data_IF_482326141532
#
_entry.id   IF_482326141532
#
_cell.length_a   1.000
_cell.length_b   1.000
_cell.length_c   1.000
_cell.angle_alpha   90.00
_cell.angle_beta   90.00
_cell.angle_gamma   90.00
#
_symmetry.space_group_name_H-M   'P 1'
#
loop_
_entity.id
_entity.type
_entity.pdbx_description
1 polymer ?
#
# COMPACT_ATOMS: atom_id res chain seq x y z
N UNK A 1 42.07 -26.12 -43.17
CA UNK A 1 40.74 -26.58 -42.25
C UNK A 1 40.26 -25.59 -41.31
N UNK A 2 39.59 -24.51 -41.93
CA UNK A 2 38.60 -23.38 -41.42
C UNK A 2 37.84 -23.88 -40.17
N UNK A 3 38.12 -24.32 -38.89
CA UNK A 3 36.92 -24.35 -38.24
C UNK A 3 36.73 -23.30 -37.00
N UNK A 4 35.60 -22.99 -37.95
CA UNK A 4 34.38 -22.04 -37.72
C UNK A 4 34.26 -22.82 -36.19
N UNK A 5 34.79 -22.31 -35.06
CA UNK A 5 33.84 -21.93 -33.49
C UNK A 5 32.89 -20.98 -33.73
N UNK A 6 31.26 -21.48 -33.51
CA UNK A 6 30.22 -20.78 -33.31
C UNK A 6 30.33 -20.15 -31.91
N UNK A 7 30.39 -19.25 -31.54
CA UNK A 7 30.34 -19.08 -30.19
C UNK A 7 29.06 -18.68 -29.88
N UNK A 8 27.99 -19.25 -29.68
CA UNK A 8 27.04 -19.01 -29.03
C UNK A 8 26.84 -18.11 -27.74
N UNK A 9 26.78 -17.13 -28.06
CA UNK A 9 26.30 -15.48 -27.00
C UNK A 9 25.13 -16.28 -26.82
N UNK A 10 24.97 -16.69 -25.32
CA UNK A 10 23.69 -16.67 -24.94
C UNK A 10 22.99 -15.78 -24.26
N UNK A 11 22.70 -15.38 -24.82
CA UNK A 11 21.51 -13.63 -24.57
C UNK A 11 20.90 -14.00 -23.21
N UNK A 12 21.38 -14.23 -22.14
CA UNK A 12 20.13 -14.48 -21.06
C UNK A 12 19.73 -13.15 -21.13
N UNK A 13 18.45 -13.46 -21.30
CA UNK A 13 17.22 -11.87 -21.43
C UNK A 13 17.03 -12.11 -19.50
N UNK A 14 17.69 -11.63 -18.79
CA UNK A 14 17.22 -10.87 -17.62
C UNK A 14 16.14 -10.39 -17.63
N UNK A 15 14.99 -10.91 -17.02
CA UNK A 15 13.57 -10.56 -16.72
C UNK A 15 13.50 -9.74 -16.25
N UNK A 16 12.84 -8.18 -15.96
CA UNK A 16 12.85 -7.35 -15.05
C UNK A 16 11.96 -8.15 -13.78
N UNK A 17 12.81 -8.07 -12.78
CA UNK A 17 12.06 -8.21 -11.75
C UNK A 17 10.89 -7.41 -11.55
N UNK A 18 9.64 -7.50 -11.88
CA UNK A 18 8.56 -7.01 -11.30
C UNK A 18 8.16 -7.42 -9.52
N UNK A 19 8.57 -6.12 -8.95
CA UNK A 19 8.16 -5.68 -7.72
C UNK A 19 6.36 -6.07 -8.21
N UNK A 20 5.84 -7.09 -7.31
CA UNK A 20 4.15 -6.90 -6.83
C UNK A 20 3.60 -5.49 -7.07
N UNK A 21 2.91 -5.40 -8.07
CA UNK A 21 2.19 -3.63 -8.19
C UNK A 21 1.51 -3.31 -7.11
N UNK A 22 1.75 -2.44 -6.09
CA UNK A 22 0.91 -1.64 -5.33
C UNK A 22 -0.75 -2.19 -5.57
N UNK A 23 -1.07 -2.14 -4.47
CA UNK A 23 -2.22 -2.48 -4.27
C UNK A 23 -3.39 -1.51 -5.65
N UNK A 24 -3.26 -0.15 -5.39
CA UNK A 24 -4.05 1.10 -6.25
C UNK A 24 -3.31 1.04 -7.82
N UNK A 25 -2.39 0.34 -7.77
CA UNK A 25 -1.97 -0.04 -9.00
C UNK A 25 -3.07 -1.10 -9.82
N UNK A 26 -3.60 -1.91 -9.37
CA UNK A 26 -4.91 -2.80 -9.99
C UNK A 26 -5.73 -1.84 -10.76
N UNK A 27 -6.38 -1.70 -11.78
CA UNK A 27 -7.03 -1.16 -12.36
C UNK A 27 -8.70 -1.02 -12.28
N UNK A 28 -9.36 -2.54 -11.55
CA UNK A 28 -10.31 -2.62 -10.90
C UNK A 28 -10.42 -1.74 -9.37
N UNK A 29 -9.20 -1.51 -8.88
CA UNK A 29 -9.45 -0.35 -7.82
C UNK A 29 -8.75 0.57 -7.56
N UNK A 30 -8.34 1.26 -8.62
CA UNK A 30 -7.61 2.24 -8.72
C UNK A 30 -8.32 3.44 -8.76
N UNK A 31 -9.65 3.52 -9.28
CA UNK A 31 -10.75 4.45 -8.93
C UNK A 31 -10.84 4.49 -7.46
N UNK A 32 -11.06 3.61 -6.47
CA UNK A 32 -11.69 3.89 -5.69
C UNK A 32 -10.43 3.94 -4.19
N UNK A 33 -9.01 3.91 -4.88
CA UNK A 33 -7.93 4.28 -3.88
C UNK A 33 -7.44 5.58 -4.11
N UNK A 34 -7.76 6.23 -5.55
CA UNK A 34 -8.01 7.49 -5.76
C UNK A 34 -8.66 8.46 -5.25
N UNK A 35 -10.55 8.15 -4.97
CA UNK A 35 -10.77 8.48 -4.36
C UNK A 35 -11.06 9.03 -2.53
N UNK A 36 -10.07 8.04 -2.12
CA UNK A 36 -9.87 8.76 -1.02
C UNK A 36 -9.51 9.94 -0.71
N UNK A 37 -10.16 11.02 0.07
CA UNK A 37 -10.23 12.00 0.83
C UNK A 37 -9.86 12.38 2.52
N UNK A 38 -9.11 12.61 3.27
CA UNK A 38 -8.25 13.21 3.76
C UNK A 38 -9.60 14.05 4.51
N UNK A 39 -10.25 13.42 5.84
CA UNK A 39 -11.65 13.75 6.42
C UNK A 39 -11.64 15.45 6.15
N UNK A 40 -10.77 16.03 6.92
CA UNK A 40 -10.58 17.76 7.29
C UNK A 40 -10.06 18.88 6.08
N UNK A 41 -8.88 17.97 5.40
CA UNK A 41 -8.60 18.80 4.22
C UNK A 41 -8.95 18.74 2.71
N UNK A 42 -9.81 17.39 2.32
CA UNK A 42 -10.29 17.11 1.59
C UNK A 42 -9.25 16.62 0.24
N UNK A 43 -7.86 16.63 0.53
CA UNK A 43 -6.88 16.02 0.00
C UNK A 43 -6.86 15.23 -0.40
N UNK A 44 -6.01 14.86 -1.39
CA UNK A 44 -6.25 13.03 -1.86
C UNK A 44 -5.27 12.22 -1.06
N UNK A 45 -5.12 10.95 -0.41
CA UNK A 45 -5.16 10.49 0.18
C UNK A 45 -3.74 9.69 -0.11
N UNK A 46 -3.93 9.04 -1.77
CA UNK A 46 -3.38 8.61 -2.22
C UNK A 46 -1.64 8.90 -2.94
N UNK A 47 -2.16 10.85 -3.05
CA UNK A 47 -1.53 11.69 -3.78
C UNK A 47 -0.06 11.43 -2.85
N UNK A 48 0.30 11.72 -1.80
CA UNK A 48 1.22 11.59 -1.01
C UNK A 48 1.97 10.72 0.28
N UNK A 49 0.77 10.24 0.24
CA UNK A 49 1.30 8.86 0.80
C UNK A 49 1.08 7.62 0.09
N UNK A 50 1.51 6.37 0.81
CA UNK A 50 1.16 5.03 0.01
C UNK A 50 0.37 4.63 0.84
N UNK A 51 -0.71 4.08 -0.07
CA UNK A 51 -2.24 2.97 0.89
C UNK A 51 -1.75 1.86 0.12
N UNK A 52 -1.87 1.13 1.49
CA UNK A 52 -1.99 -0.45 1.76
C UNK A 52 -2.95 -1.16 2.79
N UNK A 53 -2.92 -2.22 2.22
CA UNK A 53 -3.63 -3.26 2.97
C UNK A 53 -2.92 -3.74 3.85
N UNK A 54 -3.29 -3.30 5.16
CA UNK A 54 -3.20 -3.95 6.36
C UNK A 54 -3.94 -4.29 7.23
N UNK A 55 -3.13 -5.69 8.18
CA UNK A 55 -4.22 -5.65 9.28
C UNK A 55 -3.90 -4.77 10.14
N UNK A 56 -5.40 -4.41 10.84
CA UNK A 56 -5.31 -3.61 11.73
C UNK A 56 -6.51 -4.11 13.54
N UNK A 57 -6.45 -3.50 13.97
CA UNK A 57 -7.21 -4.38 15.60
C UNK A 57 -7.41 -3.08 16.33
N UNK A 58 -8.60 -3.19 17.23
CA UNK A 58 -8.60 -2.28 18.08
C UNK A 58 -8.24 -2.54 19.21
N UNK A 59 -8.06 -1.22 19.84
CA UNK A 59 -7.60 -0.94 21.08
C UNK A 59 -8.47 -0.23 22.30
N UNK A 60 -7.92 -0.02 23.27
CA UNK A 60 -9.12 1.16 24.50
C UNK A 60 -8.76 2.60 23.65
N UNK A 61 -8.53 2.54 22.77
CA UNK A 61 -8.32 4.25 22.33
C UNK A 61 -8.72 4.50 20.71
N UNK A 62 -9.29 2.90 20.20
CA UNK A 62 -9.61 3.03 19.04
C UNK A 62 -8.96 1.99 17.95
N UNK A 63 -8.77 2.47 16.66
CA UNK A 63 -8.05 1.43 15.91
C UNK A 63 -6.49 1.61 16.10
N UNK A 64 -5.90 0.59 15.74
CA UNK A 64 -4.36 0.75 15.56
C UNK A 64 -3.78 -0.15 13.93
N UNK A 65 -3.19 0.02 13.68
CA UNK A 65 -2.76 -0.69 12.17
C UNK A 65 -1.36 -1.31 12.77
N UNK A 66 -1.06 -2.19 11.25
CA UNK A 66 0.45 -3.00 11.41
C UNK A 66 0.92 -2.19 10.34
N UNK A 67 2.40 -1.23 10.77
CA UNK A 67 3.08 -0.77 9.70
C UNK A 67 4.48 -1.38 9.56
N UNK A 68 5.05 -1.54 8.23
CA UNK A 68 6.12 -2.44 8.15
C UNK A 68 6.68 -2.07 6.55
N UNK A 69 8.07 -2.53 6.35
CA UNK A 69 8.92 -2.25 5.27
C UNK A 69 7.95 -1.86 4.09
N UNK A 70 6.82 -2.08 4.04
CA UNK A 70 5.89 -1.94 2.66
C UNK A 70 5.16 0.01 2.52
N UNK A 71 5.31 0.50 4.09
CA UNK A 71 4.97 1.84 4.25
C UNK A 71 6.40 2.48 3.83
N UNK A 72 7.78 2.32 3.66
CA UNK A 72 8.92 2.65 4.10
C UNK A 72 9.29 3.05 5.38
N UNK A 73 9.00 1.95 6.42
CA UNK A 73 9.20 1.99 8.04
C UNK A 73 10.33 1.00 8.29
N UNK A 74 11.22 1.28 9.23
CA UNK A 74 12.48 0.60 8.94
C UNK A 74 11.99 -0.61 9.98
N UNK A 75 11.03 -1.25 10.07
CA UNK A 75 10.50 -2.38 11.14
C UNK A 75 8.94 -2.37 11.32
N UNK A 76 8.54 -3.24 11.81
CA UNK A 76 7.12 -3.51 11.83
C UNK A 76 6.58 -3.32 13.40
N UNK A 77 5.79 -2.50 13.25
CA UNK A 77 5.05 -2.06 14.67
C UNK A 77 3.18 -1.67 14.63
N UNK A 78 3.05 -1.22 15.73
CA UNK A 78 1.41 -1.77 15.58
C UNK A 78 1.70 0.13 16.21
N UNK A 79 0.72 0.89 15.05
CA UNK A 79 0.52 2.56 15.08
C UNK A 79 -0.72 2.60 15.69
N UNK A 80 -1.36 3.65 16.32
CA UNK A 80 -2.41 4.39 16.67
C UNK A 80 -2.94 4.98 15.52
N UNK A 81 -4.60 4.61 14.96
CA UNK A 81 -4.91 5.51 13.85
C UNK A 81 -5.66 6.66 14.76
N UNK A 82 -5.25 7.75 14.54
CA UNK A 82 -5.92 9.31 15.06
C UNK A 82 -7.44 8.74 14.47
N UNK A 83 -8.48 9.30 15.63
CA UNK A 83 -9.65 8.78 14.85
C UNK A 83 -10.27 10.12 13.80
N UNK A 84 -9.83 11.50 13.76
CA UNK A 84 -10.11 12.03 12.82
C UNK A 84 -9.21 11.59 11.21
N UNK A 85 -8.90 10.63 11.67
CA UNK A 85 -7.96 10.01 9.80
C UNK A 85 -9.33 8.69 9.33
N UNK A 86 -10.24 8.32 10.19
CA UNK A 86 -10.84 7.12 9.85
C UNK A 86 -11.87 7.40 8.91
N UNK A 87 -11.64 6.82 7.92
CA UNK A 87 -12.61 7.17 6.94
C UNK A 87 -14.25 6.41 6.96
N UNK A 88 -15.35 6.54 6.89
CA UNK A 88 -16.27 5.78 6.55
C UNK A 88 -16.96 5.80 5.45
N UNK A 89 -16.55 4.85 4.57
CA UNK A 89 -16.33 4.76 3.35
C UNK A 89 -16.61 2.96 3.00
N UNK A 90 -17.07 2.77 2.57
CA UNK A 90 -17.19 1.60 1.69
C UNK A 90 -15.78 0.49 1.11
N UNK A 91 -15.55 -0.37 1.59
CA UNK A 91 -14.15 -1.02 1.69
C UNK A 91 -14.06 -2.64 0.39
N UNK A 92 -14.10 -2.48 -0.55
CA UNK A 92 -14.26 -3.24 -1.93
C UNK A 92 -12.56 -4.05 -1.44
N UNK A 93 -11.92 -3.74 -0.82
CA UNK A 93 -10.41 -4.57 -0.57
C UNK A 93 -10.26 -5.89 0.17
N UNK A 94 -11.55 -5.97 1.30
CA UNK A 94 -11.52 -6.78 1.90
C UNK A 94 -10.88 -6.32 3.55
N UNK A 95 -9.68 -6.60 3.34
CA UNK A 95 -8.74 -5.61 4.52
C UNK A 95 -8.79 -4.67 4.71
N UNK A 96 -8.20 -4.07 5.71
CA UNK A 96 -8.12 -2.42 6.34
C UNK A 96 -7.04 -2.07 5.67
N UNK A 97 -7.27 -0.69 5.19
CA UNK A 97 -6.26 -0.10 4.28
C UNK A 97 -5.92 1.37 4.97
N UNK A 98 -4.54 1.37 4.77
CA UNK A 98 -3.91 2.60 5.15
C UNK A 98 -2.92 3.34 4.58
N UNK A 99 -3.24 4.67 4.43
CA UNK A 99 -2.35 5.49 3.93
C UNK A 99 -1.44 6.02 4.80
N UNK A 100 0.03 6.01 4.70
CA UNK A 100 0.76 6.15 6.06
C UNK A 100 2.63 6.80 4.89
N UNK A 101 2.65 8.17 5.73
CA UNK A 101 3.80 8.67 5.72
C UNK A 101 4.86 8.58 6.26
N UNK A 102 5.91 7.73 6.73
CA UNK A 102 6.52 7.80 7.67
C UNK A 102 7.31 8.71 8.59
N UNK A 103 7.55 10.05 7.72
CA UNK A 103 7.64 11.29 8.82
C UNK A 103 6.54 12.12 9.35
N UNK A 104 5.12 11.45 9.09
CA UNK A 104 4.02 12.23 9.71
C UNK A 104 3.17 11.34 10.13
N UNK A 105 2.86 10.34 9.69
CA UNK A 105 1.87 8.98 10.20
C UNK A 105 1.15 8.92 9.54
N UNK A 106 0.05 8.34 10.04
CA UNK A 106 -1.58 7.99 9.23
C UNK A 106 -2.07 9.17 8.57
N UNK A 107 -2.30 9.15 7.67
CA UNK A 107 -3.01 10.12 6.79
C UNK A 107 -4.49 9.77 6.63
N UNK A 108 -4.80 8.54 6.38
CA UNK A 108 -6.29 8.22 5.97
C UNK A 108 -6.00 6.58 6.23
N UNK A 109 -7.33 6.28 6.62
CA UNK A 109 -7.72 4.86 7.24
C UNK A 109 -8.84 4.65 6.97
N UNK A 110 -9.05 3.47 5.93
CA UNK A 110 -10.68 2.65 5.87
C UNK A 110 -10.23 1.13 6.66
N UNK A 111 -11.50 1.39 7.78
CA UNK A 111 -11.68 -0.45 8.52
C UNK A 111 -11.83 -1.23 7.47
N UNK A 112 -11.59 -2.34 7.90
CA UNK A 112 -12.11 -3.27 7.21
C UNK A 112 -13.65 -3.61 7.37
N UNK A 113 -14.02 -4.27 6.20
CA UNK A 113 -15.23 -4.58 6.20
C UNK A 113 -16.22 -4.86 7.09
N UNK A 114 -17.16 -4.68 7.69
CA UNK A 114 -17.73 -5.39 8.56
C UNK A 114 -18.26 -6.82 8.14
N UNK A 115 -18.38 -7.90 9.01
CA UNK A 115 -19.00 -8.95 8.62
C UNK A 115 -19.81 -9.53 9.59
#
# INVERSE_FOLDING_TARGET
MLRFALAFLGLVAVAPAFAAPPENADPKLRDWFESLRQPYTGAPCCSISDCRRTEARHNHKGWEVLIDERFGARGVEWVDVPSHRVLERQNPIGEAVVCFIPTVGVMCFVPPPET
#
